data_IF_015390150916
#
_entry.id   IF_015390150916
#
_cell.length_a   1.000
_cell.length_b   1.000
_cell.length_c   1.000
_cell.angle_alpha   90.00
_cell.angle_beta   90.00
_cell.angle_gamma   90.00
#
_symmetry.space_group_name_H-M   'P 1'
#
loop_
_entity.id
_entity.type
_entity.pdbx_description
1 polymer ?
#
# COMPACT_ATOMS: atom_id res chain seq x y z
N UNK A 1 -6.58 -9.68 -15.63
CA UNK A 1 -5.23 -8.95 -15.29
C UNK A 1 -5.81 -7.79 -14.43
N UNK A 2 -5.34 -7.69 -13.10
CA UNK A 2 -5.82 -6.81 -12.38
C UNK A 2 -5.16 -5.35 -12.21
N UNK A 3 -5.84 -4.45 -12.75
CA UNK A 3 -4.86 -3.20 -12.93
C UNK A 3 -4.83 -2.20 -11.13
N UNK A 4 -3.64 -1.99 -10.89
CA UNK A 4 -3.88 -1.00 -9.53
C UNK A 4 -3.16 0.11 -9.62
N UNK A 5 -4.00 0.95 -9.62
CA UNK A 5 -2.88 2.63 -9.58
C UNK A 5 -3.03 3.09 -8.30
N UNK A 6 -1.82 3.48 -7.74
CA UNK A 6 -0.85 4.19 -6.40
C UNK A 6 -0.88 5.35 -6.85
N UNK A 7 -1.18 6.57 -6.36
CA UNK A 7 -0.61 7.79 -5.90
C UNK A 7 0.39 7.52 -5.14
N UNK A 8 1.37 9.54 -4.91
CA UNK A 8 2.35 9.40 -4.33
C UNK A 8 2.35 9.36 -2.55
N UNK A 9 1.05 9.33 -1.91
CA UNK A 9 1.13 9.03 -0.78
C UNK A 9 0.96 7.66 -0.43
N UNK A 10 -0.06 6.89 -1.46
CA UNK A 10 -0.73 5.68 -1.55
C UNK A 10 0.80 4.73 -1.64
N UNK A 11 1.58 5.08 -2.74
CA UNK A 11 2.75 4.24 -2.60
C UNK A 11 3.85 4.26 -1.18
N UNK A 12 4.16 5.73 -1.21
CA UNK A 12 4.75 6.13 0.37
C UNK A 12 4.52 5.51 1.59
N UNK A 13 2.71 4.87 1.42
CA UNK A 13 2.14 4.72 3.08
C UNK A 13 2.42 3.04 2.77
N UNK A 14 2.14 2.63 1.33
CA UNK A 14 2.91 0.95 1.06
C UNK A 14 3.80 1.00 1.48
N UNK A 15 4.92 1.61 1.06
CA UNK A 15 6.57 1.54 1.04
C UNK A 15 6.95 1.55 2.57
N UNK A 16 6.34 2.71 3.57
CA UNK A 16 6.46 2.59 5.17
C UNK A 16 6.06 1.27 5.68
N UNK A 17 4.83 0.63 4.75
CA UNK A 17 4.28 -0.26 6.16
C UNK A 17 4.83 -1.63 5.08
N UNK A 18 5.37 -1.78 4.45
CA UNK A 18 6.52 -3.15 3.61
C UNK A 18 7.58 -3.03 4.86
N UNK A 19 8.30 -1.83 4.81
CA UNK A 19 9.45 -1.69 6.02
C UNK A 19 8.88 -2.20 7.23
N UNK A 20 8.07 -1.17 8.02
CA UNK A 20 7.44 -1.88 9.45
C UNK A 20 5.96 -1.64 9.54
N UNK A 21 5.50 -2.51 9.79
CA UNK A 21 4.16 -2.49 10.12
C UNK A 21 3.53 -1.80 11.25
N UNK A 22 2.77 -0.98 11.08
CA UNK A 22 2.35 0.04 12.00
C UNK A 22 1.33 -0.59 13.12
N UNK A 23 1.15 0.11 14.24
CA UNK A 23 -0.57 0.45 15.40
C UNK A 23 -1.42 1.27 14.09
N UNK A 24 -2.79 0.59 13.94
CA UNK A 24 -3.80 1.31 13.45
C UNK A 24 -4.29 2.86 13.65
N UNK A 25 -3.61 2.83 15.18
CA UNK A 25 -3.86 4.50 15.44
C UNK A 25 -3.15 5.19 14.51
N UNK A 26 -1.31 4.52 14.67
CA UNK A 26 -0.62 5.20 14.28
C UNK A 26 -0.44 5.41 13.06
N UNK A 27 -1.43 4.50 11.76
CA UNK A 27 -0.62 4.50 10.66
C UNK A 27 -1.82 5.49 10.30
N UNK A 28 -3.50 5.67 11.03
CA UNK A 28 -4.06 6.71 10.95
C UNK A 28 -3.38 8.37 10.63
N UNK A 29 -2.66 8.38 12.05
CA UNK A 29 -2.08 9.53 11.96
C UNK A 29 -0.97 9.96 11.25
N UNK A 30 -0.46 8.85 10.55
CA UNK A 30 0.88 9.32 9.82
C UNK A 30 0.39 8.95 8.46
N UNK A 31 -0.97 8.19 7.74
CA UNK A 31 -0.77 8.24 6.16
C UNK A 31 -1.99 8.72 6.04
N UNK A 32 -3.03 8.53 7.13
CA UNK A 32 -4.43 9.12 7.08
C UNK A 32 -5.19 8.13 6.49
N UNK A 33 -6.71 8.06 6.74
CA UNK A 33 -8.06 7.10 6.86
C UNK A 33 -7.94 7.29 4.99
N UNK A 34 -7.90 7.78 4.04
CA UNK A 34 -8.40 7.17 2.85
C UNK A 34 -7.01 6.42 2.09
N UNK A 35 -5.80 6.68 2.49
CA UNK A 35 -4.77 6.43 2.37
C UNK A 35 -4.60 4.56 2.37
N UNK A 36 -5.48 4.28 3.71
CA UNK A 36 -5.28 2.91 4.69
C UNK A 36 -6.63 2.29 3.62
N UNK A 37 -7.37 2.78 3.06
CA UNK A 37 -8.97 2.27 2.48
C UNK A 37 -8.64 1.96 1.66
N UNK A 38 -7.83 2.60 0.93
CA UNK A 38 -7.33 2.26 -0.58
C UNK A 38 -6.36 1.60 -0.73
N UNK A 39 -5.24 1.15 0.17
CA UNK A 39 -4.29 0.08 0.24
C UNK A 39 -5.25 -1.27 0.55
N UNK A 40 -5.94 -1.05 1.55
CA UNK A 40 -7.06 -2.56 2.20
C UNK A 40 -7.60 -2.61 1.01
N UNK A 41 -8.70 -1.94 0.15
CA UNK A 41 -9.42 -2.11 -1.01
C UNK A 41 -8.68 -2.60 -1.93
N UNK A 42 -7.34 -2.34 -2.50
CA UNK A 42 -6.22 -3.12 -3.53
C UNK A 42 -6.18 -4.33 -2.55
N UNK A 43 -6.30 -4.88 -1.16
CA UNK A 43 -5.56 -5.99 -1.07
C UNK A 43 -4.33 -5.76 -0.90
N UNK A 44 -3.21 -4.54 -0.51
CA UNK A 44 -2.14 -4.43 -0.18
C UNK A 44 -1.67 -4.53 0.91
N UNK A 45 -2.84 -3.66 1.84
CA UNK A 45 -2.50 -4.07 2.87
C UNK A 45 -3.93 -4.75 3.99
N UNK A 46 -3.76 -5.45 4.76
CA UNK A 46 -4.26 -5.70 5.76
C UNK A 46 -4.58 -5.41 7.36
N UNK A 47 -5.63 -5.35 8.01
CA UNK A 47 -5.76 -4.91 8.77
C UNK A 47 -6.43 -6.02 10.13
N UNK A 48 -5.45 -6.75 10.59
CA UNK A 48 -5.56 -7.49 11.51
C UNK A 48 -5.67 -6.79 13.56
N UNK A 49 -6.47 -6.86 14.04
CA UNK A 49 -6.69 -6.24 15.05
C UNK A 49 -5.93 -5.02 15.44
N UNK A 50 -5.22 -4.09 16.12
CA UNK A 50 -4.93 -3.02 15.92
C UNK A 50 -3.66 -2.75 15.61
N UNK A 51 -3.01 -3.78 14.21
CA UNK A 51 -2.11 -3.67 13.28
C UNK A 51 -2.14 -3.61 11.97
N UNK A 52 -1.97 -2.75 11.29
CA UNK A 52 -1.77 -2.21 9.78
C UNK A 52 -1.00 -3.15 9.43
N UNK A 53 -0.48 -4.17 8.26
CA UNK A 53 0.82 -5.26 7.71
C UNK A 53 -0.12 -5.06 6.33
N UNK A 54 1.39 -5.04 5.27
CA UNK A 54 1.18 -4.98 4.15
C UNK A 54 0.90 -6.67 3.78
N UNK A 55 0.22 -6.87 2.46
CA UNK A 55 0.00 -8.30 2.26
C UNK A 55 1.30 -8.94 1.39
N UNK A 56 1.18 -9.93 1.15
CA UNK A 56 2.32 -10.60 0.19
C UNK A 56 1.97 -9.76 -1.04
N UNK A 57 1.32 -9.37 -1.75
CA UNK A 57 0.88 -8.62 -2.98
C UNK A 57 1.69 -7.22 -2.54
N UNK A 58 1.51 -6.55 -1.09
CA UNK A 58 1.94 -5.45 -1.63
C UNK A 58 3.83 -5.85 -1.52
N UNK A 59 3.72 -6.38 -0.82
CA UNK A 59 5.40 -6.35 -0.69
C UNK A 59 6.06 -6.87 -2.16
N UNK A 60 5.20 -7.87 -3.16
CA UNK A 60 5.89 -8.18 -4.63
C UNK A 60 5.69 -6.79 -5.44
N UNK A 61 4.69 -5.88 -5.41
CA UNK A 61 4.78 -4.47 -6.01
C UNK A 61 5.68 -3.75 -5.05
N UNK A 62 5.95 -3.49 -3.77
CA UNK A 62 7.01 -2.56 -3.76
C UNK A 62 8.30 -2.97 -3.76
N UNK A 63 8.53 -4.41 -4.21
CA UNK A 63 10.07 -5.42 -4.80
C UNK A 63 9.69 -5.43 -6.23
N UNK A 64 9.33 -4.86 -7.03
CA UNK A 64 8.99 -4.63 -8.39
C UNK A 64 9.47 -3.27 -8.70
N UNK A 65 10.36 -3.02 -7.80
CA UNK A 65 11.20 -1.68 -8.41
C UNK A 65 10.49 -0.09 -9.57
N UNK A 66 8.94 -0.20 -9.15
CA UNK A 66 8.61 -0.51 -10.29
C UNK A 66 8.69 1.34 -10.07
N UNK A 67 8.88 2.34 -11.36
CA UNK A 67 9.13 3.37 -11.40
C UNK A 67 7.78 4.45 -11.19
N UNK A 68 7.66 5.25 -10.65
CA UNK A 68 6.59 6.45 -9.92
C UNK A 68 6.45 7.14 -11.18
N UNK A 69 5.51 7.18 -11.68
CA UNK A 69 5.47 8.30 -12.68
C UNK A 69 4.84 9.54 -11.89
N UNK A 70 4.61 10.55 -13.08
CA UNK A 70 4.28 11.86 -12.41
C UNK A 70 2.61 11.59 -12.12
N UNK A 71 2.26 10.58 -12.21
CA UNK A 71 0.56 10.79 -12.15
C UNK A 71 0.58 9.16 -11.44
N UNK A 72 1.64 8.91 -10.76
CA UNK A 72 1.43 7.89 -9.81
C UNK A 72 1.88 6.47 -10.34
N UNK A 73 1.97 5.20 -9.38
CA UNK A 73 2.42 4.04 -9.73
C UNK A 73 1.42 3.07 -10.44
N UNK A 74 1.68 2.80 -11.61
CA UNK A 74 0.33 1.70 -12.10
C UNK A 74 1.19 0.58 -12.69
N UNK A 75 0.40 -0.13 -11.93
CA UNK A 75 0.66 -1.72 -12.23
C UNK A 75 -0.16 -2.67 -12.27
N UNK A 76 0.35 -3.83 -13.51
CA UNK A 76 -0.83 -4.21 -13.68
C UNK A 76 -0.10 -5.98 -13.75
N UNK A 77 -0.77 -6.57 -12.51
CA UNK A 77 -0.73 -7.93 -12.23
C UNK A 77 -1.45 -9.12 -13.44
N UNK A 78 -0.32 -9.98 -13.90
CA UNK A 78 -1.03 -10.90 -14.49
C UNK A 78 -1.27 -12.08 -13.36
N UNK A 79 -1.75 -13.20 -13.83
CA UNK A 79 -2.78 -14.29 -12.74
C UNK A 79 -1.57 -15.07 -12.28
#
# INVERSE_FOLDING_TARGET
>A
MRKITLFDDEWSGLTRLAFAPMRVIFALEELGADVIEVLTREGLAVKDADRLSVTPLGVRLVQAKLTPFADGVRVWLEP
#
